data_IF_595280305192
#
_entry.id   IF_595280305192
#
_cell.length_a   1.000
_cell.length_b   1.000
_cell.length_c   1.000
_cell.angle_alpha   90.00
_cell.angle_beta   90.00
_cell.angle_gamma   90.00
#
_symmetry.space_group_name_H-M   'P 1'
#
loop_
_entity.id
_entity.type
_entity.pdbx_description
1 polymer ?
#
# COMPACT_ATOMS: atom_id res chain seq x y z
N UNK A 1 18.10 -13.59 1.69
CA UNK A 1 18.42 -12.25 2.49
C UNK A 1 17.50 -12.38 4.18
N UNK A 2 18.30 -11.57 4.79
CA UNK A 2 17.19 -11.08 6.09
C UNK A 2 17.04 -9.65 5.74
N UNK A 3 15.74 -9.31 5.88
CA UNK A 3 14.87 -8.29 5.77
C UNK A 3 15.04 -7.49 6.91
N UNK A 4 15.40 -6.17 7.51
CA UNK A 4 14.33 -5.53 8.36
C UNK A 4 13.28 -4.80 8.20
N UNK A 5 11.95 -4.33 8.60
CA UNK A 5 10.99 -3.51 8.41
C UNK A 5 9.87 -3.56 9.37
N UNK A 6 9.12 -2.56 9.69
CA UNK A 6 8.34 -2.47 10.71
C UNK A 6 6.65 -3.15 9.98
N UNK A 7 6.16 -3.93 10.96
CA UNK A 7 4.72 -4.53 10.58
C UNK A 7 3.77 -2.84 10.35
N UNK A 8 3.95 -1.68 9.78
CA UNK A 8 2.96 -0.56 9.35
C UNK A 8 1.68 -0.91 9.04
N UNK A 9 1.64 -1.52 7.83
CA UNK A 9 0.56 -1.95 6.84
C UNK A 9 0.29 -3.49 6.59
N UNK A 10 -0.56 -3.74 7.39
CA UNK A 10 -1.02 -5.01 7.48
C UNK A 10 -1.22 -5.90 6.12
N UNK A 11 -2.37 -5.43 5.64
CA UNK A 11 -2.10 -6.16 4.42
C UNK A 11 -1.37 -6.37 3.48
N UNK A 12 -0.40 -4.98 3.25
CA UNK A 12 1.21 -5.13 2.50
C UNK A 12 2.27 -5.81 3.31
N UNK A 13 2.01 -5.63 4.35
CA UNK A 13 2.96 -6.53 5.16
C UNK A 13 2.75 -8.35 4.59
N UNK A 14 1.80 -8.68 4.71
CA UNK A 14 1.39 -9.57 4.83
C UNK A 14 1.00 -10.11 3.35
N UNK A 15 1.15 -9.59 2.34
CA UNK A 15 1.71 -9.61 0.73
C UNK A 15 3.76 -9.97 0.87
N UNK A 16 3.85 -9.15 1.45
CA UNK A 16 5.81 -8.81 1.29
C UNK A 16 5.89 -10.04 1.97
N UNK A 17 5.84 -10.40 2.82
CA UNK A 17 6.17 -11.61 3.80
C UNK A 17 6.50 -13.02 3.52
N UNK A 18 5.40 -13.27 2.25
CA UNK A 18 5.60 -14.29 1.75
C UNK A 18 6.60 -14.33 0.77
N UNK A 19 7.31 -13.44 0.34
CA UNK A 19 8.69 -14.30 -0.44
C UNK A 19 9.62 -15.33 0.40
N UNK A 20 10.44 -15.13 -0.92
CA UNK A 20 11.26 -16.56 -0.17
C UNK A 20 12.65 -15.96 0.73
N UNK A 21 12.76 -14.81 1.76
CA UNK A 21 13.56 -14.08 2.08
C UNK A 21 13.11 -14.59 4.01
N UNK A 22 13.90 -14.54 4.92
CA UNK A 22 13.75 -14.10 6.18
C UNK A 22 13.36 -12.27 6.20
N UNK A 23 12.47 -12.64 7.11
CA UNK A 23 11.83 -11.38 7.84
C UNK A 23 12.04 -10.63 9.15
N UNK A 24 12.44 -9.66 9.55
CA UNK A 24 12.89 -9.37 11.06
C UNK A 24 12.25 -8.18 11.20
N UNK A 25 10.94 -8.43 11.80
CA UNK A 25 10.06 -7.35 11.81
C UNK A 25 10.26 -7.00 13.45
N UNK A 26 10.17 -5.76 13.31
CA UNK A 26 10.59 -4.68 14.82
C UNK A 26 9.51 -4.71 15.46
N UNK A 27 9.15 -4.68 16.48
CA UNK A 27 8.31 -4.48 17.33
C UNK A 27 8.53 -3.88 18.78
N UNK A 28 7.63 -3.38 19.38
CA UNK A 28 7.92 -2.70 20.45
C UNK A 28 8.10 -3.75 21.49
N UNK A 29 6.94 -4.51 21.75
CA UNK A 29 7.26 -5.77 22.40
C UNK A 29 6.50 -7.08 21.66
N UNK A 30 7.50 -8.20 22.47
CA UNK A 30 6.91 -9.87 22.33
C UNK A 30 6.13 -9.98 23.53
N UNK A 31 5.88 -9.59 24.51
CA UNK A 31 4.81 -9.96 25.02
C UNK A 31 3.31 -9.88 25.15
N UNK A 32 2.92 -11.48 25.83
CA UNK A 32 1.56 -12.05 25.52
C UNK A 32 0.62 -11.50 26.18
N UNK A 33 -0.56 -10.65 25.48
CA UNK A 33 -1.61 -10.32 25.45
C UNK A 33 -1.22 -8.47 24.79
N UNK A 34 0.07 -8.13 24.14
CA UNK A 34 0.14 -7.01 23.97
C UNK A 34 0.07 -7.05 22.42
N UNK A 35 -0.35 -5.83 21.92
CA UNK A 35 -0.19 -5.76 19.95
C UNK A 35 1.41 -6.18 19.71
N UNK A 36 1.88 -6.59 18.94
CA UNK A 36 2.64 -6.35 18.05
C UNK A 36 2.71 -6.62 17.01
N UNK A 37 1.39 -6.18 16.40
CA UNK A 37 0.69 -6.32 15.02
C UNK A 37 1.21 -7.33 14.02
N UNK A 38 1.86 -8.36 14.64
CA UNK A 38 2.48 -9.78 13.91
C UNK A 38 1.45 -10.54 14.24
N UNK A 39 1.26 -10.87 15.40
CA UNK A 39 0.40 -12.31 16.21
C UNK A 39 -1.28 -12.15 15.46
N UNK A 40 -1.57 -13.53 14.94
CA UNK A 40 -2.34 -13.68 14.89
C UNK A 40 -2.42 -13.89 12.85
N UNK A 41 -0.85 -13.50 12.07
CA UNK A 41 -1.46 -13.62 10.92
C UNK A 41 -0.61 -15.07 10.11
N UNK A 42 0.33 -15.32 11.51
CA UNK A 42 0.63 -17.08 10.69
C UNK A 42 1.87 -16.81 9.52
N UNK A 43 2.45 -15.96 9.15
CA UNK A 43 3.82 -15.74 8.70
C UNK A 43 4.56 -16.80 9.22
N UNK A 44 5.19 -17.40 8.35
CA UNK A 44 6.16 -18.47 8.77
C UNK A 44 7.64 -18.13 8.59
N UNK A 45 7.90 -17.16 7.48
CA UNK A 45 9.30 -16.58 7.19
C UNK A 45 9.59 -15.46 8.25
N UNK A 46 8.34 -14.78 8.87
CA UNK A 46 8.67 -13.67 9.65
C UNK A 46 8.20 -13.74 11.25
N UNK A 47 9.45 -12.62 11.83
CA UNK A 47 9.67 -12.93 13.16
C UNK A 47 9.51 -11.56 13.93
N UNK A 48 8.65 -11.50 14.86
CA UNK A 48 8.84 -10.22 15.94
C UNK A 48 10.04 -9.84 16.29
N UNK A 49 10.81 -9.24 16.08
CA UNK A 49 11.90 -8.64 17.61
C UNK A 49 11.99 -7.34 18.10
N UNK A 50 12.01 -7.44 19.29
CA UNK A 50 11.54 -6.53 20.14
C UNK A 50 13.03 -4.98 19.89
N UNK A 51 12.76 -3.87 19.83
CA UNK A 51 13.44 -3.30 19.40
C UNK A 51 15.04 -3.45 20.10
N UNK A 52 15.01 -3.81 21.31
CA UNK A 52 16.39 -3.61 22.12
C UNK A 52 17.29 -4.98 21.62
N UNK A 53 16.43 -5.78 21.02
CA UNK A 53 17.18 -7.41 20.56
C UNK A 53 17.76 -6.90 18.94
N UNK A 54 17.34 -5.32 18.40
CA UNK A 54 18.14 -5.72 17.44
C UNK A 54 19.38 -5.41 16.76
N UNK A 55 19.97 -5.07 17.85
CA UNK A 55 21.40 -4.66 17.76
C UNK A 55 22.25 -5.86 17.50
N UNK A 56 21.63 -6.72 18.22
CA UNK A 56 22.47 -8.70 17.90
C UNK A 56 22.12 -9.02 16.75
N UNK A 57 21.02 -8.66 15.73
CA UNK A 57 20.56 -9.16 14.42
C UNK A 57 21.15 -9.02 13.40
N UNK A 58 21.83 -10.16 12.75
CA UNK A 58 22.22 -10.29 11.48
C UNK A 58 20.90 -9.31 10.27
N UNK A 59 21.67 -8.60 9.56
CA UNK A 59 20.79 -7.50 8.79
C UNK A 59 20.97 -7.48 7.25
N UNK A 60 20.48 -7.69 6.17
CA UNK A 60 21.26 -7.69 4.81
C UNK A 60 20.83 -6.59 4.25
N UNK A 61 19.53 -6.47 4.55
CA UNK A 61 18.91 -4.97 4.10
C UNK A 61 18.05 -4.05 4.87
N UNK A 62 17.38 -3.06 5.02
CA UNK A 62 16.43 -2.87 5.49
C UNK A 62 15.66 -2.39 4.93
N UNK A 63 14.12 -2.19 5.14
CA UNK A 63 13.14 -1.77 4.03
C UNK A 63 12.41 -0.56 5.39
N UNK A 64 12.74 0.56 5.14
CA UNK A 64 12.06 1.67 5.80
C UNK A 64 10.70 2.20 5.01
N UNK A 65 9.83 2.78 5.93
CA UNK A 65 8.28 3.37 5.24
C UNK A 65 8.07 4.20 5.83
N UNK A 66 8.94 4.73 7.01
CA UNK A 66 8.95 6.05 8.12
C UNK A 66 10.22 7.05 7.76
N UNK A 67 10.55 8.59 7.54
CA UNK A 67 11.66 9.30 7.71
C UNK A 67 12.34 8.76 9.07
N UNK A 68 11.00 8.82 10.04
CA UNK A 68 12.29 8.56 11.62
C UNK A 68 12.72 7.52 11.43
N UNK A 69 12.53 6.39 10.92
CA UNK A 69 12.76 4.75 10.83
C UNK A 69 14.64 4.85 10.66
N UNK A 70 15.16 5.75 9.96
CA UNK A 70 16.27 6.39 9.31
C UNK A 70 17.15 6.14 10.93
N UNK A 71 17.02 7.01 11.30
CA UNK A 71 17.35 7.63 12.68
C UNK A 71 17.52 6.48 13.72
N UNK A 72 16.23 5.57 13.63
CA UNK A 72 16.10 4.85 14.47
C UNK A 72 16.58 3.24 14.47
N UNK A 73 16.89 3.20 13.00
CA UNK A 73 17.83 2.05 12.72
C UNK A 73 19.33 1.79 13.18
N UNK A 74 20.20 3.72 13.28
CA UNK A 74 21.32 4.05 13.35
C UNK A 74 21.07 3.65 15.23
N UNK A 75 20.13 4.33 15.47
CA UNK A 75 20.14 4.02 16.95
C UNK A 75 20.31 2.37 17.51
N UNK A 76 19.38 1.65 17.01
CA UNK A 76 18.71 0.40 17.18
C UNK A 76 20.04 -0.91 16.95
N UNK A 77 20.65 -0.07 15.78
CA UNK A 77 21.78 -1.60 15.41
C UNK A 77 23.00 -0.96 15.29
N UNK A 78 23.24 0.36 15.69
CA UNK A 78 24.85 0.97 15.40
C UNK A 78 25.30 1.41 14.02
N UNK A 79 24.01 0.80 12.90
CA UNK A 79 24.40 1.09 11.74
C UNK A 79 23.76 2.18 10.63
N UNK A 80 24.18 3.14 9.84
CA UNK A 80 23.47 4.24 9.21
C UNK A 80 22.83 3.74 8.38
N UNK A 81 21.69 3.36 7.92
CA UNK A 81 20.84 3.20 6.40
C UNK A 81 21.87 3.66 5.19
N UNK A 82 21.75 3.23 4.04
CA UNK A 82 22.68 3.63 2.95
C UNK A 82 23.55 3.53 3.03
N UNK A 83 24.96 3.55 4.55
CA UNK A 83 26.20 4.27 4.36
C UNK A 83 26.54 1.97 4.58
N UNK A 84 26.40 2.41 6.23
CA UNK A 84 26.73 1.16 7.05
C UNK A 84 25.88 -0.06 6.49
N UNK A 85 24.84 -0.28 5.98
CA UNK A 85 23.57 -1.18 5.79
C UNK A 85 22.57 -0.92 4.75
N UNK A 86 22.69 -1.74 3.83
CA UNK A 86 21.44 -1.48 2.05
C UNK A 86 20.59 -1.03 3.06
N UNK A 87 20.04 -0.10 2.10
CA UNK A 87 18.57 0.49 2.38
C UNK A 87 18.09 0.79 1.19
N UNK A 88 16.18 0.45 2.00
CA UNK A 88 15.40 1.08 0.90
C UNK A 88 14.33 2.01 1.52
N UNK A 89 13.65 2.95 0.78
CA UNK A 89 12.41 3.60 1.31
C UNK A 89 11.27 3.43 0.25
N UNK A 90 10.19 2.38 1.31
CA UNK A 90 9.15 2.55 0.25
C UNK A 90 8.12 2.97 1.09
N UNK A 91 7.34 3.75 -0.06
CA UNK A 91 6.34 4.93 -0.14
C UNK A 91 5.35 4.76 -0.19
N UNK A 92 4.66 4.61 0.64
CA UNK A 92 2.77 3.94 0.32
C UNK A 92 1.77 5.21 0.15
N UNK A 93 2.33 6.42 0.71
CA UNK A 93 1.40 7.04 0.58
C UNK A 93 1.59 8.69 -0.71
N UNK A 94 0.68 8.97 -1.11
CA UNK A 94 0.45 10.26 -1.95
C UNK A 94 0.95 11.58 -1.03
N UNK A 95 1.61 12.60 -1.20
CA UNK A 95 2.22 13.99 -0.39
C UNK A 95 0.84 14.35 0.18
N UNK A 96 1.33 14.27 1.66
CA UNK A 96 0.30 15.02 2.51
C UNK A 96 0.12 16.25 2.35
N UNK A 97 0.76 17.18 1.72
CA UNK A 97 0.51 18.55 1.06
C UNK A 97 0.42 18.41 -0.43
N UNK A 98 -0.14 19.76 -1.04
CA UNK A 98 -0.46 20.25 -2.69
C UNK A 98 0.94 19.89 -3.39
N UNK A 99 0.57 18.82 -4.10
CA UNK A 99 1.57 17.55 -4.99
C UNK A 99 2.44 18.23 -5.47
N UNK A 100 1.88 19.53 -6.44
CA UNK A 100 2.71 20.47 -7.32
C UNK A 100 4.02 21.04 -6.58
N UNK A 101 3.97 20.97 -4.71
CA UNK A 101 4.79 21.58 -4.04
C UNK A 101 5.28 20.88 -3.35
N UNK A 102 5.26 19.36 -3.17
CA UNK A 102 5.56 18.83 -2.07
C UNK A 102 6.79 17.78 -2.54
N UNK A 103 7.68 18.09 -1.61
CA UNK A 103 9.08 17.95 -1.87
C UNK A 103 8.95 16.38 -1.14
N UNK A 104 9.48 15.24 -1.21
CA UNK A 104 10.05 13.83 -0.42
C UNK A 104 10.95 14.42 0.64
N UNK A 105 11.05 13.40 1.84
CA UNK A 105 11.64 13.53 2.85
C UNK A 105 13.20 13.35 2.26
N UNK A 106 13.18 12.06 1.54
CA UNK A 106 14.49 11.41 1.04
C UNK A 106 14.81 12.10 -0.27
N UNK A 107 14.58 13.14 -0.77
CA UNK A 107 14.52 13.52 -2.12
C UNK A 107 16.02 14.01 -2.25
N UNK A 108 17.18 14.12 -1.22
CA UNK A 108 18.47 14.68 -1.37
C UNK A 108 19.30 13.42 -0.98
N UNK A 109 19.00 12.14 -0.99
CA UNK A 109 19.39 10.79 -0.78
C UNK A 109 19.44 10.10 -1.66
N UNK A 110 21.07 9.83 -2.32
CA UNK A 110 21.02 8.97 -3.64
C UNK A 110 21.96 7.90 -3.03
N UNK A 111 21.52 7.36 -1.65
CA UNK A 111 22.33 6.03 -1.38
C UNK A 111 20.88 5.14 -0.35
N UNK A 112 19.64 6.01 -0.81
CA UNK A 112 18.58 5.40 -0.42
C UNK A 112 17.46 5.65 -1.38
N UNK A 113 17.79 3.94 -2.17
CA UNK A 113 16.32 4.31 -3.15
C UNK A 113 14.78 4.86 -2.91
N UNK A 114 14.00 5.06 -3.67
CA UNK A 114 12.87 5.13 -3.11
C UNK A 114 11.84 4.00 -3.73
N UNK A 115 10.95 3.52 -3.31
CA UNK A 115 9.94 1.83 -3.75
C UNK A 115 8.95 3.11 -3.61
N UNK A 116 8.46 3.33 -4.80
CA UNK A 116 6.43 4.02 -4.95
C UNK A 116 5.96 2.74 -4.71
N UNK A 117 4.67 2.89 -4.27
CA UNK A 117 3.58 0.92 -4.25
C UNK A 117 2.96 1.82 -5.84
N UNK A 118 3.14 2.63 -6.06
CA UNK A 118 2.20 3.42 -7.51
C UNK A 118 3.05 4.15 -8.40
N UNK A 119 2.36 4.14 -10.09
CA UNK A 119 3.13 4.97 -10.81
C UNK A 119 2.49 6.60 -10.06
N UNK A 120 0.98 6.92 -10.01
CA UNK A 120 0.85 7.90 -9.70
C UNK A 120 1.46 8.80 -8.18
N UNK A 121 2.12 7.96 -7.70
CA UNK A 121 2.58 7.84 -6.29
C UNK A 121 4.63 8.73 -6.63
N UNK A 122 5.08 8.23 -7.70
CA UNK A 122 5.99 8.28 -8.26
C UNK A 122 6.09 10.02 -9.22
N UNK A 123 5.29 10.03 -10.17
CA UNK A 123 4.99 10.69 -10.48
C UNK A 123 4.63 12.23 -9.69
N UNK A 124 3.71 11.90 -8.53
CA UNK A 124 3.19 13.20 -7.75
C UNK A 124 4.09 13.69 -6.44
N UNK A 125 4.91 12.78 -6.27
CA UNK A 125 6.03 13.20 -5.39
C UNK A 125 7.36 14.33 -6.59
N UNK A 126 7.75 15.23 -5.54
CA UNK A 126 9.14 15.46 -6.10
C UNK A 126 10.25 14.72 -5.32
N UNK A 127 10.57 13.60 -6.38
CA UNK A 127 11.84 12.90 -5.53
C UNK A 127 13.21 13.59 -5.70
N UNK A 128 13.26 15.02 -6.17
CA UNK A 128 14.79 14.99 -6.27
C UNK A 128 15.41 14.42 -6.83
N UNK A 129 16.96 14.10 -6.44
CA UNK A 129 18.05 13.28 -6.86
C UNK A 129 17.73 11.88 -5.97
N UNK A 130 16.91 11.37 -5.52
CA UNK A 130 17.18 10.20 -5.18
C UNK A 130 16.62 9.09 -6.24
N UNK A 131 17.32 8.22 -6.71
CA UNK A 131 16.82 7.04 -6.95
C UNK A 131 15.43 6.46 -6.56
N UNK A 132 14.61 6.48 -8.26
CA UNK A 132 13.02 6.01 -7.68
C UNK A 132 12.99 4.37 -8.51
N UNK A 133 12.05 4.04 -7.59
CA UNK A 133 11.45 2.80 -8.53
C UNK A 133 9.71 2.63 -8.21
N UNK A 134 8.94 1.74 -9.04
CA UNK A 134 7.70 1.20 -8.75
C UNK A 134 7.52 -0.03 -9.03
N UNK A 135 7.04 -0.54 -7.13
CA UNK A 135 6.48 -1.81 -7.08
C UNK A 135 5.07 -2.00 -7.36
N UNK A 136 4.22 -2.09 -7.93
CA UNK A 136 2.82 -2.40 -7.65
C UNK A 136 2.27 -3.25 -6.80
N UNK A 137 1.58 -2.80 -6.43
CA UNK A 137 0.48 -4.17 -4.84
C UNK A 137 0.68 -4.95 -5.26
N UNK A 138 0.72 -5.99 -4.70
CA UNK A 138 0.19 -7.76 -4.93
C UNK A 138 -0.86 -8.09 -3.76
N UNK A 139 -1.48 -8.78 -4.42
CA UNK A 139 -2.71 -9.29 -3.31
C UNK A 139 -2.72 -10.60 -3.56
N UNK A 140 -2.73 -11.59 -2.38
CA UNK A 140 -2.93 -12.98 -1.99
C UNK A 140 -4.08 -13.27 -2.31
N UNK A 141 -4.38 -14.09 -3.40
CA UNK A 141 -5.56 -14.32 -4.30
C UNK A 141 -6.63 -14.95 -3.46
N UNK A 142 -7.55 -14.32 -2.32
CA UNK A 142 -8.73 -14.64 -1.50
C UNK A 142 -9.72 -15.71 -2.53
N UNK A 143 -9.61 -15.82 -3.63
CA UNK A 143 -10.59 -16.45 -4.40
C UNK A 143 -11.42 -15.90 -5.06
N UNK A 144 -11.96 -17.03 -6.67
CA UNK A 144 -13.47 -16.30 -6.51
C UNK A 144 -14.81 -16.35 -5.76
N UNK A 145 -15.26 -15.33 -5.34
CA UNK A 145 -15.93 -15.56 -3.95
C UNK A 145 -17.62 -14.25 -4.40
N UNK A 146 -17.68 -13.95 -5.49
CA UNK A 146 -18.50 -13.20 -5.33
C UNK A 146 -19.88 -13.66 -6.40
N UNK A 147 -20.65 -13.44 -5.12
CA UNK A 147 -22.04 -13.82 -5.09
C UNK A 147 -23.04 -12.92 -5.49
N UNK A 148 -23.23 -11.69 -4.91
CA UNK A 148 -23.82 -10.70 -5.49
C UNK A 148 -25.12 -10.54 -4.90
N UNK A 149 -25.82 -11.36 -4.17
CA UNK A 149 -27.02 -12.16 -3.46
C UNK A 149 -27.14 -10.59 -2.97
N UNK A 150 -26.68 -10.06 -2.27
CA UNK A 150 -27.30 -8.57 -1.43
C UNK A 150 -27.31 -7.46 -2.88
N UNK A 151 -28.61 -6.88 -2.57
CA UNK A 151 -28.86 -5.62 -3.74
C UNK A 151 -28.30 -4.66 -2.93
N UNK A 152 -26.65 -4.67 -2.07
CA UNK A 152 -26.31 -3.62 -1.86
C UNK A 152 -24.91 -3.51 -2.37
N UNK A 153 -24.86 -1.67 -2.17
CA UNK A 153 -23.27 -1.31 -2.38
C UNK A 153 -22.20 -1.39 -0.83
N UNK A 154 -21.08 -2.02 -1.07
CA UNK A 154 -19.84 -2.55 -0.23
C UNK A 154 -18.78 -1.36 -0.61
N UNK A 155 -18.45 -0.85 0.49
CA UNK A 155 -17.34 0.21 0.17
C UNK A 155 -16.63 -0.05 1.82
N UNK A 156 -15.10 -0.40 1.56
CA UNK A 156 -14.21 -0.76 2.81
C UNK A 156 -12.89 0.57 2.73
N UNK A 157 -13.26 1.26 3.91
CA UNK A 157 -12.85 2.16 4.15
C UNK A 157 -12.35 2.11 5.68
N UNK A 158 -11.09 2.52 6.34
CA UNK A 158 -10.49 2.64 7.23
C UNK A 158 -10.65 3.85 8.00
N UNK A 159 -11.36 4.24 9.25
CA UNK A 159 -11.35 5.10 9.82
C UNK A 159 -12.03 6.81 8.75
N UNK A 160 -13.20 6.19 8.24
CA UNK A 160 -14.10 6.88 7.18
C UNK A 160 -14.41 8.56 7.39
N UNK A 161 -14.91 8.63 9.19
CA UNK A 161 -15.16 9.99 9.37
C UNK A 161 -14.01 10.70 9.51
N UNK A 162 -12.87 10.57 10.14
CA UNK A 162 -11.39 11.33 9.73
C UNK A 162 -11.00 11.66 8.64
N UNK A 163 -11.33 10.72 8.12
CA UNK A 163 -10.51 10.71 6.34
C UNK A 163 -11.46 11.49 5.83
N UNK A 164 -13.04 11.31 5.27
CA UNK A 164 -13.58 12.27 5.33
C UNK A 164 -13.43 12.09 3.43
N UNK A 165 -12.98 13.22 3.36
CA UNK A 165 -13.18 14.14 1.92
C UNK A 165 -12.08 13.10 1.05
N UNK A 166 -10.84 12.65 1.72
CA UNK A 166 -9.78 12.37 1.23
C UNK A 166 -10.17 10.15 0.68
N UNK A 167 -11.53 9.85 1.56
CA UNK A 167 -11.62 8.50 1.25
C UNK A 167 -13.15 8.26 0.35
N UNK A 168 -13.80 9.62 0.78
CA UNK A 168 -15.19 9.93 -0.50
C UNK A 168 -15.95 9.70 0.59
N UNK A 169 -16.03 9.44 1.95
CA UNK A 169 -17.18 9.37 2.68
C UNK A 169 -18.28 10.52 2.89
N UNK A 170 -18.09 11.56 1.71
CA UNK A 170 -19.07 12.78 1.75
C UNK A 170 -19.52 12.27 0.61
N UNK A 171 -19.45 11.15 -0.04
CA UNK A 171 -20.12 11.27 -1.61
C UNK A 171 -21.25 9.86 -1.38
N UNK A 172 -20.91 8.89 0.17
CA UNK A 172 -21.78 7.89 -0.32
C UNK A 172 -23.10 8.36 0.38
N UNK A 173 -23.66 9.50 0.69
CA UNK A 173 -25.14 9.47 0.58
C UNK A 173 -25.91 9.44 -0.84
N UNK A 174 -24.64 10.13 -1.69
CA UNK A 174 -25.23 10.49 -3.30
C UNK A 174 -25.39 9.12 -3.71
N UNK A 175 -24.89 8.10 -3.74
CA UNK A 175 -24.72 6.27 -3.09
C UNK A 175 -26.22 5.55 -2.85
N UNK A 176 -26.18 5.94 -1.84
CA UNK A 176 -27.20 5.63 -0.87
C UNK A 176 -28.78 5.87 -1.52
N UNK A 177 -28.69 6.96 -2.68
CA UNK A 177 -29.82 6.87 -3.24
C UNK A 177 -30.91 5.86 -4.55
N UNK A 178 -29.21 4.76 -4.41
CA UNK A 178 -29.39 3.91 -5.13
C UNK A 178 -29.80 2.65 -4.66
N UNK A 179 -29.29 2.36 -3.81
CA UNK A 179 -29.15 1.14 -2.98
C UNK A 179 -28.47 1.01 -1.57
N UNK A 180 -28.82 0.51 -0.79
CA UNK A 180 -28.22 0.85 0.94
C UNK A 180 -26.96 0.24 1.05
N UNK A 181 -26.10 0.97 1.12
CA UNK A 181 -24.18 1.15 1.27
C UNK A 181 -23.79 0.50 2.55
N UNK A 182 -22.88 -0.26 2.22
CA UNK A 182 -22.43 -0.85 3.97
C UNK A 182 -20.82 -0.30 3.77
N UNK A 183 -20.49 -0.09 4.64
CA UNK A 183 -19.23 0.71 4.90
C UNK A 183 -18.57 -0.24 5.97
N UNK A 184 -17.37 -0.92 5.40
CA UNK A 184 -16.84 -1.75 6.49
C UNK A 184 -15.55 -1.29 6.37
N UNK A 185 -14.60 -1.22 7.90
CA UNK A 185 -13.40 -1.02 8.13
C UNK A 185 -13.72 -0.38 9.90
N UNK A 186 -12.09 0.11 10.31
CA UNK A 186 -12.05 0.14 11.36
C UNK A 186 -12.26 1.72 11.66
N UNK A 187 -13.01 1.66 12.98
CA UNK A 187 -14.54 3.15 13.29
C UNK A 187 -14.74 3.08 12.22
N UNK A 188 -15.62 2.70 11.34
CA UNK A 188 -17.22 2.44 10.40
C UNK A 188 -18.18 3.22 11.58
N UNK A 189 -18.23 2.41 12.26
CA UNK A 189 -19.31 2.64 13.41
C UNK A 189 -19.38 4.37 13.55
N UNK A 190 -18.68 5.12 13.91
CA UNK A 190 -18.52 6.47 14.17
C UNK A 190 -19.11 7.15 12.60
N UNK A 191 -19.39 6.49 11.78
CA UNK A 191 -20.49 7.25 10.89
C UNK A 191 -22.34 7.33 11.26
N UNK A 192 -22.37 6.71 12.13
CA UNK A 192 -23.97 6.65 12.93
C UNK A 192 -24.03 8.15 13.56
N UNK A 193 -23.25 8.80 14.11
CA UNK A 193 -23.02 10.41 14.72
C UNK A 193 -22.63 10.96 13.31
N UNK A 194 -22.36 10.26 11.84
CA UNK A 194 -21.97 11.59 11.00
C UNK A 194 -23.52 11.91 10.26
N UNK A 195 -24.19 10.95 9.85
CA UNK A 195 -25.37 10.21 9.40
C UNK A 195 -26.22 10.49 9.74
N UNK A 196 -26.05 10.42 10.97
CA UNK A 196 -27.64 10.28 12.17
C UNK A 196 -28.43 9.75 10.99
N UNK A 197 -28.76 8.10 10.54
CA UNK A 197 -30.00 7.67 9.59
C UNK A 197 -30.49 8.41 8.92
N UNK A 198 -30.03 8.92 8.20
CA UNK A 198 -30.78 10.21 7.38
C UNK A 198 -30.37 9.44 5.72
N UNK A 199 -29.37 8.60 5.66
CA UNK A 199 -28.94 7.76 4.44
C UNK A 199 -28.94 6.81 4.59
N UNK A 200 -29.46 5.51 3.51
CA UNK A 200 -29.12 3.63 3.93
C UNK A 200 -27.77 3.42 3.87
N UNK A 201 -26.72 3.90 5.00
CA UNK A 201 -25.36 3.67 5.17
C UNK A 201 -25.67 3.44 6.44
N UNK A 202 -24.70 1.77 6.10
CA UNK A 202 -24.89 1.00 7.35
C UNK A 202 -23.15 0.33 7.61
N UNK A 203 -22.67 1.03 8.68
CA UNK A 203 -21.70 0.92 9.01
C UNK A 203 -21.36 -0.73 9.61
N UNK A 204 -20.51 -1.66 9.23
CA UNK A 204 -19.67 -2.64 9.51
C UNK A 204 -18.23 -2.60 10.36
N UNK A 205 -18.09 -3.08 11.43
CA UNK A 205 -17.37 -2.90 12.03
C UNK A 205 -16.02 -3.82 11.43
N UNK A 206 -14.51 -3.61 12.08
CA UNK A 206 -13.67 -4.66 11.27
C UNK A 206 -13.87 -5.80 11.34
N UNK A 207 -13.61 -6.46 10.60
CA UNK A 207 -13.70 -8.09 10.54
C UNK A 207 -12.33 -8.81 9.88
N UNK A 208 -11.92 -9.98 10.33
CA UNK A 208 -10.50 -10.62 9.75
C UNK A 208 -11.03 -10.55 8.30
N UNK A 209 -9.61 -10.47 7.61
CA UNK A 209 -9.38 -10.95 6.19
C UNK A 209 -10.41 -11.51 5.27
N UNK A 210 -10.34 -13.01 5.73
CA UNK A 210 -11.45 -14.11 5.03
C UNK A 210 -12.72 -13.49 5.32
N UNK A 211 -13.36 -13.21 6.76
CA UNK A 211 -14.60 -13.10 7.42
C UNK A 211 -14.84 -11.21 5.94
N UNK A 212 -14.04 -10.69 5.71
CA UNK A 212 -14.44 -9.21 5.44
C UNK A 212 -14.58 -9.93 3.80
N UNK A 213 -13.87 -10.49 3.10
CA UNK A 213 -13.76 -10.79 1.98
C UNK A 213 -14.98 -11.85 1.76
N UNK A 214 -15.35 -12.80 2.80
CA UNK A 214 -17.04 -13.35 2.60
C UNK A 214 -18.04 -12.46 2.24
N UNK A 215 -18.16 -11.66 3.76
CA UNK A 215 -19.06 -10.65 3.63
C UNK A 215 -19.25 -9.60 2.48
N UNK A 216 -18.09 -9.20 1.99
CA UNK A 216 -18.03 -8.04 1.13
C UNK A 216 -18.67 -8.84 -0.11
N UNK A 217 -18.17 -9.82 -0.63
CA UNK A 217 -18.53 -10.64 -1.89
C UNK A 217 -20.58 -10.93 -2.12
N UNK A 218 -21.03 -10.91 -1.04
CA UNK A 218 -22.12 -11.04 -1.20
C UNK A 218 -23.03 -9.70 -2.07
N UNK A 219 -22.24 -8.43 -1.58
CA UNK A 219 -22.57 -7.22 -1.88
C UNK A 219 -22.58 -7.32 -3.76
N UNK A 220 -23.81 -6.63 -4.23
CA UNK A 220 -23.62 -6.52 -5.80
C UNK A 220 -22.86 -5.61 -6.26
N UNK A 221 -22.31 -4.62 -5.52
CA UNK A 221 -21.38 -4.02 -6.13
C UNK A 221 -20.09 -3.32 -4.72
N UNK A 222 -18.86 -3.17 -5.80
CA UNK A 222 -17.70 -2.60 -4.91
C UNK A 222 -17.73 -1.40 -5.77
N UNK A 223 -17.80 0.08 -4.22
CA UNK A 223 -17.63 1.05 -4.64
C UNK A 223 -15.72 1.70 -3.94
N UNK A 224 -15.48 2.30 -4.91
CA UNK A 224 -14.17 3.23 -4.61
C UNK A 224 -14.41 4.54 -5.03
N UNK A 225 -14.89 5.14 -3.72
CA UNK A 225 -15.27 6.99 -3.76
C UNK A 225 -13.82 7.65 -3.39
N UNK A 226 -12.29 6.87 -3.47
CA UNK A 226 -11.38 7.71 -2.56
C UNK A 226 -10.69 8.96 -3.86
N UNK A 227 -10.46 10.10 -3.13
CA UNK A 227 -10.30 11.22 -4.16
C UNK A 227 -8.30 11.15 -3.82
N UNK A 228 -7.72 10.78 -2.65
CA UNK A 228 -6.56 11.15 -2.33
C UNK A 228 -5.71 9.94 -1.19
N UNK A 229 -5.50 8.88 -1.91
CA UNK A 229 -4.44 7.92 -1.39
C UNK A 229 -3.82 7.35 -2.32
N UNK A 230 -3.16 6.40 -2.51
CA UNK A 230 -2.20 6.02 -3.31
C UNK A 230 -3.38 4.99 -4.05
N UNK A 231 -3.19 3.71 -3.47
CA UNK A 231 -4.29 2.74 -3.96
C UNK A 231 -4.93 2.19 -3.05
N UNK A 232 -6.01 1.98 -2.82
CA UNK A 232 -6.63 0.89 -1.76
C UNK A 232 -6.09 -0.44 -1.90
N UNK A 233 -5.84 -1.05 -1.04
CA UNK A 233 -5.55 -2.78 -1.20
C UNK A 233 -7.04 -3.34 -1.76
N UNK A 234 -8.60 -2.56 -1.09
CA UNK A 234 -9.50 -2.91 -0.86
C UNK A 234 -10.59 -3.40 -2.49
N UNK A 235 -10.06 -2.14 -3.44
CA UNK A 235 -10.45 -1.96 -4.78
C UNK A 235 -9.52 -3.30 -5.30
N UNK A 236 -8.33 -3.48 -5.03
CA UNK A 236 -7.39 -4.95 -5.80
C UNK A 236 -8.39 -6.30 -5.30
N UNK A 237 -8.23 -6.44 -4.01
CA UNK A 237 -9.26 -7.21 -2.95
C UNK A 237 -10.28 -7.39 -3.67
N UNK A 238 -11.16 -6.73 -4.00
CA UNK A 238 -12.92 -6.77 -4.77
C UNK A 238 -12.67 -7.11 -6.16
N UNK A 239 -11.70 -6.31 -6.76
CA UNK A 239 -11.31 -7.32 -7.99
C UNK A 239 -11.25 -9.02 -8.07
N UNK A 240 -9.86 -8.99 -6.96
CA UNK A 240 -9.74 -10.96 -7.14
C UNK A 240 -11.06 -11.15 -6.34
N UNK A 241 -11.81 -10.82 -5.70
CA UNK A 241 -13.20 -11.85 -5.60
C UNK A 241 -14.29 -11.91 -6.63
N UNK A 242 -14.21 -10.85 -7.70
CA UNK A 242 -14.97 -11.11 -8.74
C UNK A 242 -15.99 -10.34 -8.66
N UNK A 243 -15.73 -8.74 -8.54
CA UNK A 243 -16.74 -7.83 -8.31
C UNK A 243 -16.87 -7.02 -8.90
N UNK A 244 -18.07 -6.86 -9.54
CA UNK A 244 -17.82 -5.80 -10.76
C UNK A 244 -17.62 -3.98 -10.03
N UNK A 245 -16.71 -3.56 -10.31
CA UNK A 245 -16.02 -2.25 -9.26
C UNK A 245 -16.27 -1.07 -9.97
N UNK A 246 -17.37 -0.09 -9.03
CA UNK A 246 -16.85 1.46 -9.43
C UNK A 246 -15.89 2.17 -8.90
N UNK A 247 -15.22 3.13 -9.17
CA UNK A 247 -14.40 3.84 -8.95
C UNK A 247 -14.16 5.37 -9.27
N UNK A 248 -14.24 6.08 -8.55
CA UNK A 248 -13.56 7.66 -8.58
C UNK A 248 -12.41 7.37 -9.82
N UNK A 249 -12.48 7.83 -11.04
CA UNK A 249 -11.35 8.46 -11.58
C UNK A 249 -9.63 9.14 -11.17
N UNK A 250 -9.35 8.99 -9.90
CA UNK A 250 -8.65 9.75 -9.24
C UNK A 250 -7.28 8.20 -8.84
N UNK A 251 -6.19 9.25 -8.66
CA UNK A 251 -4.80 8.66 -8.26
C UNK A 251 -4.41 7.58 -9.13
N UNK A 252 -4.23 5.88 -8.44
CA UNK A 252 -4.06 5.05 -9.59
C UNK A 252 -4.83 4.03 -9.89
N UNK A 253 -6.36 4.60 -9.64
CA UNK A 253 -7.81 3.80 -9.89
C UNK A 253 -7.91 3.68 -11.17
N UNK A 254 -7.42 4.63 -11.62
CA UNK A 254 -7.59 4.96 -13.66
C UNK A 254 -6.57 4.05 -13.81
N UNK A 255 -5.60 3.38 -13.69
CA UNK A 255 -4.59 2.15 -14.21
C UNK A 255 -5.49 1.02 -13.89
N UNK A 256 -5.86 0.72 -12.68
CA UNK A 256 -6.08 -0.18 -11.81
C UNK A 256 -7.13 -1.19 -12.02
N UNK A 257 -8.24 -0.03 -12.26
CA UNK A 257 -9.59 -0.90 -13.01
C UNK A 257 -9.69 -0.35 -15.23
N UNK A 258 -9.09 -1.26 -15.53
CA UNK A 258 -8.82 -1.18 -17.41
C UNK A 258 -10.08 -1.43 -18.09
N UNK A 259 -10.27 -0.54 -18.70
CA UNK A 259 -11.74 -0.39 -20.01
C UNK A 259 -12.17 -2.29 -19.72
N UNK A 260 -13.26 -2.06 -19.45
CA UNK A 260 -14.59 -3.33 -19.27
C UNK A 260 -14.64 -4.14 -18.14
N UNK A 261 -13.61 -3.65 -17.31
CA UNK A 261 -13.22 -4.37 -16.10
C UNK A 261 -13.78 -3.49 -14.96
N UNK A 262 -14.57 -2.47 -15.07
CA UNK A 262 -14.95 -1.94 -14.42
C UNK A 262 -15.35 -0.55 -14.96
N UNK A 263 -16.22 0.28 -13.50
CA UNK A 263 -16.44 1.86 -14.28
C UNK A 263 -15.69 2.87 -13.87
N UNK A 264 -14.68 3.70 -14.14
CA UNK A 264 -14.03 5.16 -13.41
C UNK A 264 -14.63 5.99 -13.91
N UNK A 265 -14.98 7.07 -13.35
CA UNK A 265 -15.05 8.33 -13.85
C UNK A 265 -15.04 9.47 -12.66
N UNK A 266 -14.96 10.61 -13.47
CA UNK A 266 -14.97 11.53 -12.48
C UNK A 266 -16.44 12.51 -12.10
N UNK A 267 -17.33 12.14 -12.83
CA UNK A 267 -18.45 12.39 -12.90
C UNK A 267 -19.19 11.22 -11.92
N UNK A 268 -19.92 12.36 -10.71
CA UNK A 268 -20.64 11.32 -9.81
C UNK A 268 -21.72 10.85 -10.13
N UNK A 269 -22.49 11.32 -10.97
CA UNK A 269 -23.78 11.01 -11.78
C UNK A 269 -23.48 9.63 -12.15
N UNK A 270 -22.45 9.98 -13.49
CA UNK A 270 -22.15 8.19 -14.45
C UNK A 270 -21.64 6.96 -13.50
N UNK A 271 -21.07 7.43 -12.12
CA UNK A 271 -20.95 6.35 -11.08
C UNK A 271 -22.17 5.80 -10.59
N UNK A 272 -22.84 6.69 -10.41
CA UNK A 272 -24.36 6.52 -9.90
C UNK A 272 -24.76 5.35 -11.03
N UNK A 273 -25.60 5.73 -11.79
CA UNK A 273 -26.18 5.11 -12.99
C UNK A 273 -25.21 3.88 -13.16
N UNK A 274 -23.64 3.62 -13.25
CA UNK A 274 -23.34 2.36 -13.16
C UNK A 274 -23.69 2.04 -12.22
N UNK A 275 -23.73 2.24 -10.72
CA UNK A 275 -23.99 1.56 -9.25
C UNK A 275 -25.83 0.87 -10.06
N UNK A 276 -26.40 1.61 -9.96
CA UNK A 276 -27.99 0.77 -10.50
C UNK A 276 -27.64 0.22 -11.85
N UNK A 277 -27.19 0.20 -12.85
CA UNK A 277 -27.26 -0.89 -13.88
C UNK A 277 -26.54 -2.42 -12.99
N UNK A 278 -25.27 -2.14 -12.44
CA UNK A 278 -25.00 -3.88 -11.90
C UNK A 278 -25.79 -3.86 -10.64
N UNK A 279 -26.77 -3.38 -10.28
CA UNK A 279 -27.99 -3.49 -9.18
C UNK A 279 -29.06 -4.39 -10.09
N UNK A 280 -29.22 -3.64 -11.45
CA UNK A 280 -30.13 -4.47 -12.00
C UNK A 280 -30.01 -5.45 -13.03
N UNK A 281 -28.76 -5.25 -13.42
CA UNK A 281 -28.09 -6.47 -14.47
C UNK A 281 -27.52 -7.26 -14.00
N UNK A 282 -27.64 -8.32 -12.52
CA UNK A 282 -26.70 -9.00 -12.33
C UNK A 282 -26.18 -9.88 -12.77
N UNK A 283 -26.12 -10.03 -14.80
CA UNK A 283 -25.78 -11.23 -15.29
C UNK A 283 -24.46 -10.44 -15.66
N UNK A 284 -24.92 -9.12 -16.12
CA UNK A 284 -23.64 -8.69 -16.41
C UNK A 284 -22.34 -7.78 -15.41
N UNK A 285 -23.06 -7.33 -14.14
CA UNK A 285 -22.39 -7.05 -12.73
C UNK A 285 -21.33 -8.19 -12.81
N UNK A 286 -21.60 -9.90 -13.22
CA UNK A 286 -20.46 -11.13 -13.15
C UNK A 286 -20.03 -10.87 -13.67
N UNK A 287 -20.25 -10.52 -15.67
CA UNK A 287 -19.24 -10.86 -16.58
C UNK A 287 -18.22 -9.48 -16.50
N UNK A 288 -18.55 -8.33 -16.23
CA UNK A 288 -17.72 -7.37 -15.62
C UNK A 288 -17.14 -7.25 -14.47
N UNK A 289 -17.06 -8.05 -13.06
CA UNK A 289 -16.44 -8.22 -12.37
C UNK A 289 -15.50 -9.63 -12.47
N UNK A 290 -15.66 -10.94 -13.53
CA UNK A 290 -15.16 -12.13 -13.72
C UNK A 290 -14.31 -11.41 -14.58
N UNK A 291 -14.12 -9.96 -15.58
CA UNK A 291 -12.70 -9.47 -16.58
C UNK A 291 -12.09 -8.92 -15.40
N UNK A 292 -13.06 -8.25 -14.45
CA UNK A 292 -11.51 -7.69 -13.10
C UNK A 292 -10.96 -8.37 -12.91
N UNK A 293 -11.16 -9.47 -12.37
CA UNK A 293 -10.53 -10.72 -11.70
C UNK A 293 -9.55 -11.34 -12.44
N UNK A 294 -9.53 -11.11 -13.94
CA UNK A 294 -8.83 -11.85 -14.84
C UNK A 294 -7.52 -10.91 -14.61
N UNK A 295 -7.89 -9.86 -14.99
CA UNK A 295 -7.26 -8.32 -15.11
C UNK A 295 -6.39 -8.21 -13.56
N UNK A 296 -7.03 -8.17 -12.74
CA UNK A 296 -6.15 -8.51 -11.20
C UNK A 296 -5.03 -9.39 -10.94
N UNK A 297 -5.50 -10.51 -11.55
CA UNK A 297 -4.41 -12.14 -11.08
C UNK A 297 -3.34 -11.65 -12.38
N UNK A 298 -3.77 -10.69 -13.35
CA UNK A 298 -2.09 -10.68 -14.25
C UNK A 298 -1.53 -9.69 -13.42
N UNK A 299 -2.06 -8.91 -13.45
CA UNK A 299 -0.79 -7.75 -12.69
C UNK A 299 -0.73 -7.44 -11.75
N UNK A 300 -2.27 -7.15 -10.75
CA UNK A 300 -1.70 -6.94 -9.52
C UNK A 300 -1.35 -8.65 -8.28
N UNK A 301 -1.19 -9.73 -8.74
CA UNK A 301 -0.96 -10.79 -8.33
C UNK A 301 -0.03 -10.82 -7.06
N UNK A 302 -0.02 -12.22 -6.52
CA UNK A 302 1.11 -11.79 -5.29
C UNK A 302 2.42 -12.53 -5.99
N UNK A 303 2.15 -13.08 -7.06
CA UNK A 303 3.85 -13.59 -7.63
C UNK A 303 4.43 -12.72 -8.72
N UNK A 304 3.95 -11.90 -9.00
CA UNK A 304 4.47 -10.92 -9.78
C UNK A 304 5.12 -10.00 -9.07
N UNK A 305 4.29 -9.77 -7.78
CA UNK A 305 4.68 -8.68 -6.59
C UNK A 305 5.73 -8.85 -5.81
N UNK A 306 6.40 -10.51 -5.63
CA UNK A 306 7.18 -10.92 -5.05
C UNK A 306 8.54 -10.99 -5.90
N UNK A 307 8.15 -11.44 -7.14
CA UNK A 307 9.81 -11.42 -8.15
C UNK A 307 9.84 -9.89 -7.92
N UNK A 308 8.99 -8.88 -8.47
CA UNK A 308 9.55 -7.65 -8.37
C UNK A 308 10.59 -7.09 -7.14
N UNK A 309 9.33 -7.63 -5.67
CA UNK A 309 10.55 -6.84 -4.56
C UNK A 309 11.81 -7.70 -4.84
N UNK A 310 11.77 -9.30 -5.38
CA UNK A 310 13.56 -9.89 -5.35
C UNK A 310 14.12 -9.05 -6.39
N UNK A 311 14.16 -8.62 -7.34
CA UNK A 311 14.60 -7.85 -8.24
C UNK A 311 15.47 -6.51 -7.56
N UNK A 312 14.23 -6.13 -7.03
CA UNK A 312 14.92 -4.68 -6.50
C UNK A 312 15.83 -4.95 -4.95
N UNK A 313 15.12 -5.43 -4.53
CA UNK A 313 16.02 -6.28 -2.95
C UNK A 313 17.74 -6.60 -3.60
N UNK A 314 17.91 -7.51 -4.74
CA UNK A 314 18.49 -7.87 -4.99
C UNK A 314 19.74 -6.78 -5.49
N UNK A 315 19.38 -6.20 -6.41
CA UNK A 315 19.93 -5.11 -6.79
C UNK A 315 20.14 -4.41 -5.93
N UNK A 316 19.70 -3.73 -4.80
CA UNK A 316 19.46 -2.93 -3.89
C UNK A 316 20.62 -3.26 -2.89
N UNK A 317 21.31 -4.36 -2.60
CA UNK A 317 22.23 -5.05 -1.99
C UNK A 317 23.42 -5.19 -2.96
N UNK A 318 23.48 -5.69 -3.93
CA UNK A 318 24.55 -5.69 -5.09
C UNK A 318 25.28 -4.33 -5.45
N UNK A 319 24.41 -3.15 -5.29
CA UNK A 319 25.07 -1.58 -6.25
C UNK A 319 25.59 -1.25 -4.44
N UNK A 320 25.21 -1.67 -3.23
CA UNK A 320 25.28 -1.20 -2.04
C UNK A 320 27.20 -0.82 -1.69
N UNK A 321 27.60 -2.03 -2.05
CA UNK A 321 29.39 -1.81 -2.13
C UNK A 321 29.97 -0.71 -2.94
N UNK A 322 29.33 -0.83 -4.19
CA UNK A 322 29.80 0.66 -5.20
C UNK A 322 29.50 2.02 -4.98
N UNK A 323 28.70 2.00 -4.17
CA UNK A 323 27.98 3.61 -3.40
C UNK A 323 29.25 3.89 -2.15
N UNK A 324 30.09 3.37 -1.93
CA UNK A 324 30.83 3.45 -0.83
C UNK A 324 32.39 3.64 -1.37
N UNK A 325 32.41 3.51 -2.47
CA UNK A 325 33.31 4.20 -3.40
C UNK A 325 33.59 5.06 -4.04
N UNK A 326 32.62 6.49 -3.71
CA UNK A 326 32.81 7.73 -3.81
C UNK A 326 33.98 8.16 -4.03
N UNK A 327 34.71 8.56 -5.26
CA UNK A 327 35.32 9.10 -4.96
C UNK A 327 35.09 10.52 -5.10
N UNK A 328 35.63 11.21 -4.25
CA UNK A 328 35.61 12.69 -3.89
C UNK A 328 36.63 13.69 -4.96
N UNK A 329 36.74 14.52 -5.74
CA UNK A 329 37.45 14.97 -6.86
C UNK A 329 37.30 16.50 -5.96
N UNK A 330 38.25 16.68 -5.45
CA UNK A 330 38.23 18.74 -4.99
C UNK A 330 39.17 19.31 -6.01
N UNK A 331 38.68 20.01 -6.34
CA UNK A 331 39.18 20.98 -7.11
C UNK A 331 40.09 22.02 -6.02
N UNK A 332 41.07 21.80 -5.55
CA UNK A 332 42.15 22.84 -5.09
C UNK A 332 41.80 24.57 -5.53
N UNK A 333 41.53 25.61 -5.07
CA UNK A 333 41.54 27.45 -5.22
C UNK A 333 43.20 27.72 -6.49
N UNK A 334 44.10 26.47 -6.97
CA UNK A 334 45.26 26.41 -7.52
C UNK A 334 45.21 25.54 -8.52
N UNK A 335 43.83 24.82 -9.38
CA UNK A 335 43.91 24.48 -10.32
C UNK A 335 44.32 22.98 -10.51
N UNK A 336 44.98 22.21 -9.50
CA UNK A 336 45.27 20.81 -9.61
C UNK A 336 44.56 19.93 -8.72
N UNK A 337 43.86 19.31 -9.53
CA UNK A 337 43.32 17.96 -9.23
C UNK A 337 43.67 16.85 -8.16
N UNK A 338 43.21 16.85 -7.17
CA UNK A 338 43.77 15.53 -6.47
C UNK A 338 42.66 14.54 -6.25
N UNK A 339 43.02 13.41 -6.50
CA UNK A 339 41.82 12.33 -6.76
C UNK A 339 42.38 11.86 -5.26
N UNK A 340 41.51 11.51 -4.03
CA UNK A 340 41.39 10.40 -3.18
C UNK A 340 40.68 9.54 -3.13
N UNK A 341 40.76 8.69 -3.14
CA UNK A 341 40.16 7.38 -2.98
C UNK A 341 40.36 6.99 -1.35
N UNK A 342 38.67 6.64 -0.93
CA UNK A 342 38.94 6.75 0.88
C UNK A 342 38.11 5.14 0.50
N UNK A 343 39.23 4.10 0.94
CA UNK A 343 38.48 2.67 1.35
C UNK A 343 38.13 2.41 3.06
N UNK A 344 36.95 2.76 3.13
CA UNK A 344 37.17 2.45 4.60
C UNK A 344 37.02 0.71 4.87
N UNK A 345 37.97 0.68 5.75
CA UNK A 345 38.59 -1.10 6.05
C UNK A 345 37.45 -1.21 7.24
N UNK A 346 37.10 -2.30 7.08
CA UNK A 346 36.14 -3.42 7.88
C UNK A 346 36.13 -3.13 9.27
#
# INVERSE_FOLDING_TARGET
>A
MRILLWPIHGGYTDAFVRGGHEYVLAVRSVRPGEDDGVSGWGWERARAVPLDALRAEHIDVVVLQRPEEIALVEQLTGRVPGRDIPALYLEHNTPGGPAVATRHPLADRRDIPIVHVTHFNRLSWDNGVAPTAVVEHGVPDPGQRYSGELERVGVVVNEPARRWRTTGTDLLPEFAREAPVDVFGIDAGKLQGVFGGRAAIEPVESLPPDRLHSELARRRVYLHPFRWTSLGLSLLEAMHLGMPVVALATTEAVRAVAAGTGVVSTDVDELRLAVRAFLHEPDWAREVGARGREHALAHYGLATFLARWDDILTETVAAWPLSRTATHTYANAGGKTTTTTVAHAR
#
